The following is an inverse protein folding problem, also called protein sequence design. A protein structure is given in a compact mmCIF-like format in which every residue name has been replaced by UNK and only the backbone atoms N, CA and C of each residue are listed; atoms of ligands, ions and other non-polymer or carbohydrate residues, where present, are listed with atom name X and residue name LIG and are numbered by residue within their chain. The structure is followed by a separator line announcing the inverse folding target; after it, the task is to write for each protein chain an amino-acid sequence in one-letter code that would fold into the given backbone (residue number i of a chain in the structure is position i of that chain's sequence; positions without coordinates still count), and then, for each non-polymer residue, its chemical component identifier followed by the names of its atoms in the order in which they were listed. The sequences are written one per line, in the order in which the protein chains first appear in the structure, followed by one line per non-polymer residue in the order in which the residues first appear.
data_IF_262144882896
#
_entry.id   IF_262144882896
#
_cell.length_a   1.000
_cell.length_b   1.000
_cell.length_c   1.000
_cell.angle_alpha   90.00
_cell.angle_beta   90.00
_cell.angle_gamma   90.00
#
_symmetry.space_group_name_H-M   'P 1'
#
loop_
_entity.id
_entity.type
_entity.pdbx_description
1 polymer ?
#
# COMPACT_ATOMS: atom_id res chain seq x y z
N UNK A 1 -31.80 -10.48 22.75
CA UNK A 1 -30.24 -11.08 23.62
C UNK A 1 -29.37 -9.91 23.60
N UNK A 2 -29.72 -9.09 24.91
CA UNK A 2 -28.60 -8.22 24.77
C UNK A 2 -27.82 -8.49 24.84
N UNK A 3 -26.39 -7.76 24.02
CA UNK A 3 -24.68 -8.05 24.13
C UNK A 3 -24.18 -8.03 25.55
N UNK A 4 -24.45 -7.42 26.88
CA UNK A 4 -24.64 -7.70 28.41
C UNK A 4 -24.97 -8.66 28.87
N UNK A 5 -25.46 -9.82 28.13
CA UNK A 5 -25.66 -10.84 28.56
C UNK A 5 -24.64 -12.12 28.20
N UNK A 6 -24.11 -11.96 27.00
CA UNK A 6 -22.62 -12.29 26.44
C UNK A 6 -21.65 -11.97 27.13
N UNK A 7 -21.29 -10.99 27.23
CA UNK A 7 -20.12 -10.31 28.23
C UNK A 7 -20.12 -10.62 29.79
N UNK A 8 -21.36 -10.87 30.18
CA UNK A 8 -21.67 -11.32 32.02
C UNK A 8 -21.32 -12.79 32.17
N UNK A 9 -20.84 -13.57 30.84
CA UNK A 9 -20.35 -14.79 30.75
C UNK A 9 -18.91 -15.08 31.56
N UNK A 10 -18.82 -16.12 32.16
CA UNK A 10 -17.38 -16.46 32.56
C UNK A 10 -16.45 -16.27 31.47
N UNK A 11 -15.39 -16.05 31.37
CA UNK A 11 -14.01 -15.52 30.60
C UNK A 11 -14.15 -17.12 29.56
N UNK A 12 -14.20 -18.18 30.45
CA UNK A 12 -14.03 -19.68 29.79
C UNK A 12 -14.89 -20.25 28.94
N UNK A 13 -16.08 -19.56 28.89
CA UNK A 13 -17.29 -20.09 28.16
C UNK A 13 -16.80 -19.92 26.66
N UNK A 14 -16.87 -21.21 25.97
CA UNK A 14 -16.74 -21.16 24.40
C UNK A 14 -17.37 -20.18 23.36
N UNK A 15 -18.33 -19.46 23.54
CA UNK A 15 -19.72 -18.66 22.86
C UNK A 15 -18.90 -17.35 23.21
N UNK A 16 -18.60 -16.73 24.61
CA UNK A 16 -18.13 -15.98 24.53
C UNK A 16 -16.63 -15.66 23.73
N UNK A 17 -15.79 -16.55 24.13
CA UNK A 17 -14.63 -16.56 23.39
C UNK A 17 -14.54 -16.47 21.97
N UNK A 18 -15.78 -17.19 21.20
CA UNK A 18 -15.65 -17.15 19.61
C UNK A 18 -16.31 -15.89 19.01
N UNK A 19 -17.22 -15.38 19.62
CA UNK A 19 -17.74 -13.62 19.77
C UNK A 19 -16.67 -13.04 19.99
N UNK A 20 -15.87 -12.93 20.77
CA UNK A 20 -15.04 -11.88 21.11
C UNK A 20 -13.52 -12.10 19.90
N UNK A 21 -13.34 -13.15 19.55
CA UNK A 21 -12.43 -13.24 18.69
C UNK A 21 -12.94 -12.80 17.04
N UNK A 22 -14.54 -13.28 16.67
CA UNK A 22 -15.10 -13.16 15.25
C UNK A 22 -14.66 -11.35 15.59
N UNK A 23 -15.60 -10.75 16.45
CA UNK A 23 -15.68 -9.36 16.90
C UNK A 23 -14.33 -8.34 16.48
N UNK A 24 -12.95 -8.96 17.38
CA UNK A 24 -11.76 -8.32 17.01
C UNK A 24 -11.05 -8.44 15.60
N UNK A 25 -11.47 -9.96 15.07
CA UNK A 25 -11.14 -10.00 13.36
C UNK A 25 -11.49 -8.93 12.73
N UNK A 26 -13.17 -9.09 12.70
CA UNK A 26 -13.92 -8.12 12.21
C UNK A 26 -13.22 -6.52 12.21
N UNK A 27 -13.44 -6.11 13.24
CA UNK A 27 -12.37 -4.63 13.69
C UNK A 27 -11.16 -4.47 12.95
N UNK A 28 -10.40 -5.14 13.38
CA UNK A 28 -8.65 -5.46 12.60
C UNK A 28 -8.72 -5.20 11.34
N UNK A 29 -9.77 -6.29 10.53
CA UNK A 29 -9.40 -6.18 9.29
C UNK A 29 -10.40 -5.25 8.32
N UNK A 30 -10.91 -4.84 8.97
CA UNK A 30 -11.73 -3.45 8.32
C UNK A 30 -10.82 -1.78 8.81
N UNK A 31 -9.48 -2.03 9.87
CA UNK A 31 -8.77 -0.82 10.15
C UNK A 31 -7.69 -0.95 9.25
N UNK A 32 -7.09 -2.20 9.07
CA UNK A 32 -6.04 -2.79 7.42
C UNK A 32 -6.39 -2.20 6.69
N UNK A 33 -8.03 -2.54 6.56
CA UNK A 33 -8.28 -1.96 5.15
C UNK A 33 -8.27 -1.06 4.26
N UNK A 34 -8.70 -0.07 5.55
CA UNK A 34 -8.90 1.19 5.64
C UNK A 34 -7.77 2.15 5.02
N UNK A 35 -6.57 1.83 6.18
CA UNK A 35 -5.19 2.27 5.80
C UNK A 35 -4.66 1.80 4.83
N UNK A 36 -4.70 0.70 4.06
CA UNK A 36 -4.38 0.43 2.73
C UNK A 36 -4.55 0.70 1.80
N UNK A 37 -5.99 1.25 1.74
CA UNK A 37 -6.75 1.95 0.50
C UNK A 37 -6.48 3.55 0.65
N UNK A 38 -6.24 4.16 1.72
CA UNK A 38 -5.78 5.96 2.09
C UNK A 38 -4.22 5.81 1.38
N UNK A 39 -3.60 5.04 2.36
CA UNK A 39 -2.06 5.15 1.62
C UNK A 39 -1.48 4.75 0.05
N UNK A 40 -2.15 4.29 -0.29
CA UNK A 40 -2.00 3.69 -1.78
C UNK A 40 -1.49 4.95 -2.83
N UNK A 41 -2.75 5.68 -2.81
CA UNK A 41 -1.91 7.25 -3.84
C UNK A 41 -0.72 7.65 -3.66
N UNK A 42 -0.63 7.67 -2.21
CA UNK A 42 0.48 8.25 -1.50
C UNK A 42 2.04 7.33 -2.10
N UNK A 43 2.06 6.04 -1.54
CA UNK A 43 2.70 5.21 -2.27
C UNK A 43 2.89 5.10 -4.10
N UNK A 44 2.24 5.17 -4.79
CA UNK A 44 2.22 4.87 -5.78
C UNK A 44 3.11 6.45 -6.34
N UNK A 45 2.42 7.73 -6.04
CA UNK A 45 3.68 9.04 -6.42
C UNK A 45 4.68 9.15 -5.97
N UNK A 46 5.29 8.45 -4.21
CA UNK A 46 6.33 8.31 -4.64
C UNK A 46 7.05 7.10 -4.94
N UNK A 47 6.28 5.72 -5.74
CA UNK A 47 7.32 4.89 -6.52
C UNK A 47 7.49 5.11 -7.70
N UNK A 48 6.59 6.19 -8.12
CA UNK A 48 6.90 6.97 -9.35
C UNK A 48 8.10 7.83 -9.02
N UNK A 49 8.24 8.35 -8.35
CA UNK A 49 9.58 9.67 -8.01
C UNK A 49 10.60 9.00 -8.03
N UNK A 50 10.27 7.76 -7.08
CA UNK A 50 11.88 6.89 -6.72
C UNK A 50 12.33 6.26 -8.14
N UNK A 51 11.66 5.72 -8.87
CA UNK A 51 11.54 5.22 -10.54
C UNK A 51 12.50 6.45 -10.92
N UNK A 52 11.67 7.25 -11.12
CA UNK A 52 11.96 8.41 -12.09
C UNK A 52 13.73 9.01 -11.30
N UNK A 53 13.85 8.80 -10.08
CA UNK A 53 15.33 8.87 -9.81
C UNK A 53 16.36 8.08 -9.65
N UNK A 54 16.16 6.71 -9.53
CA UNK A 54 16.98 5.47 -10.33
C UNK A 54 17.00 5.78 -11.11
N UNK A 55 16.16 5.78 -12.40
CA UNK A 55 16.73 6.06 -13.55
C UNK A 55 17.61 7.80 -13.79
N UNK A 56 17.33 8.60 -13.24
CA UNK A 56 17.87 9.58 -13.86
C UNK A 56 19.48 9.79 -12.99
N UNK A 57 19.77 8.41 -11.59
CA UNK A 57 20.72 8.01 -11.22
C UNK A 57 21.80 7.44 -12.00
N UNK A 58 20.73 6.15 -12.68
CA UNK A 58 21.84 5.13 -13.68
C UNK A 58 22.53 5.76 -14.71
N UNK A 59 21.50 6.88 -15.26
CA UNK A 59 21.66 7.71 -16.49
C UNK A 59 23.01 8.88 -15.95
N UNK A 60 23.22 8.94 -14.86
CA UNK A 60 24.49 10.10 -14.49
C UNK A 60 23.63 11.85 -14.59
N UNK A 61 22.43 11.58 -14.85
CA UNK A 61 22.28 12.83 -14.25
C UNK A 61 21.01 13.38 -12.89
N UNK A 62 20.72 12.89 -12.19
CA UNK A 62 20.46 13.27 -11.49
C UNK A 62 21.89 13.58 -9.87
N UNK A 63 21.47 15.08 -9.75
CA UNK A 63 22.58 16.09 -8.75
C UNK A 63 21.89 16.13 -7.73
N UNK A 64 22.10 17.31 -6.52
CA UNK A 64 21.72 17.27 -5.33
C UNK A 64 20.23 18.36 -5.16
N UNK A 65 20.76 19.04 -6.50
CA UNK A 65 19.23 20.02 -6.86
C UNK A 65 18.25 19.67 -7.84
N UNK A 66 18.89 18.37 -8.11
CA UNK A 66 18.14 18.12 -9.68
C UNK A 66 16.13 18.24 -9.47
N UNK A 67 15.93 19.14 -10.27
CA UNK A 67 14.45 18.64 -10.33
C UNK A 67 14.04 17.41 -10.84
N UNK A 68 13.42 16.64 -10.04
CA UNK A 68 13.19 15.10 -10.57
C UNK A 68 12.29 15.19 -11.97
N UNK A 69 11.06 16.02 -11.70
CA UNK A 69 10.05 15.64 -12.83
C UNK A 69 10.89 16.23 -14.07
N UNK A 70 11.14 17.36 -14.02
CA UNK A 70 12.14 18.27 -15.11
C UNK A 70 12.78 17.88 -15.91
N UNK A 71 13.96 17.25 -15.28
CA UNK A 71 14.85 16.33 -15.68
C UNK A 71 14.22 14.79 -16.50
N UNK A 72 13.55 14.41 -16.09
CA UNK A 72 12.24 13.84 -16.84
C UNK A 72 11.87 13.57 -18.03
N UNK A 73 11.69 14.73 -18.28
CA UNK A 73 11.03 15.44 -19.76
C UNK A 73 11.87 14.86 -20.77
N UNK A 74 13.22 14.98 -20.64
CA UNK A 74 14.45 14.25 -21.58
C UNK A 74 14.33 13.23 -22.01
N UNK A 75 13.41 12.42 -21.05
CA UNK A 75 13.48 10.84 -21.65
C UNK A 75 12.21 10.53 -22.27
N UNK A 76 12.15 9.48 -23.28
CA UNK A 76 11.01 9.15 -24.52
C UNK A 76 10.35 7.57 -23.10
N UNK A 77 9.86 7.42 -22.81
CA UNK A 77 9.17 6.02 -22.27
C UNK A 77 8.49 5.18 -23.44
N UNK A 78 9.09 4.08 -23.81
CA UNK A 78 8.84 2.90 -25.01
C UNK A 78 8.60 1.62 -24.37
N UNK A 79 7.31 1.18 -24.76
CA UNK A 79 6.97 0.30 -24.28
C UNK A 79 8.01 -0.73 -25.58
N UNK A 80 8.60 -2.03 -24.85
CA UNK A 80 9.05 -3.39 -25.78
C UNK A 80 8.20 -4.33 -25.43
N UNK A 81 7.51 -4.90 -26.01
CA UNK A 81 7.48 -6.58 -26.06
C UNK A 81 8.94 -7.86 -26.48
N UNK A 82 9.33 -7.63 -24.82
CA UNK A 82 10.29 -8.56 -24.69
C UNK A 82 10.41 -10.10 -25.57
N UNK A 83 9.45 -10.11 -26.32
CA UNK A 83 9.52 -11.85 -26.62
C UNK A 83 9.70 -11.47 -28.74
N UNK A 84 9.40 -9.99 -28.91
CA UNK A 84 9.27 -9.91 -30.32
C UNK A 84 10.26 -8.99 -30.22
N UNK A 85 10.21 -7.94 -29.73
CA UNK A 85 11.64 -6.74 -29.60
C UNK A 85 11.27 -5.48 -29.92
N UNK A 86 10.23 -5.46 -30.53
CA UNK A 86 9.16 -4.40 -31.32
C UNK A 86 8.57 -3.54 -30.19
N UNK A 87 8.55 -1.81 -30.93
CA UNK A 87 8.04 -1.21 -29.67
C UNK A 87 6.65 -0.45 -30.48
#
# INVERSE_FOLDING_TARGET
MSLYTLLSLPNEHPKKTVFIATSLCLVCSILVAFTSVNLRPLQIANQQLDIKKNILAVAGKLHHDTDVDRAFEQFEAKVVDLHSGQY
#
